data_IF_061945815496
#
_entry.id   IF_061945815496
#
_cell.length_a   1.000
_cell.length_b   1.000
_cell.length_c   1.000
_cell.angle_alpha   90.00
_cell.angle_beta   90.00
_cell.angle_gamma   90.00
#
_symmetry.space_group_name_H-M   'P 1'
#
loop_
_entity.id
_entity.type
_entity.pdbx_description
1 polymer ?
#
# COMPACT_ATOMS: atom_id res chain seq x y z
N UNK A 1 -11.75 7.81 -40.34
CA UNK A 1 -10.71 8.06 -38.98
C UNK A 1 -11.92 8.31 -37.85
N UNK A 2 -11.52 6.66 -37.75
CA UNK A 2 -12.75 6.15 -36.46
C UNK A 2 -11.89 6.38 -35.24
N UNK A 3 -12.94 7.25 -34.64
CA UNK A 3 -12.26 7.63 -32.84
C UNK A 3 -13.42 6.90 -32.41
N UNK A 4 -12.51 5.67 -31.98
CA UNK A 4 -13.22 4.54 -30.97
C UNK A 4 -13.24 4.91 -29.85
N UNK A 5 -13.91 5.04 -29.42
CA UNK A 5 -14.48 5.79 -27.94
C UNK A 5 -14.85 4.49 -26.70
N UNK A 6 -13.72 3.70 -26.24
CA UNK A 6 -13.62 3.00 -25.55
C UNK A 6 -14.65 3.17 -23.86
N UNK A 7 -15.58 3.12 -23.69
CA UNK A 7 -16.49 3.24 -22.63
C UNK A 7 -16.73 2.05 -22.10
N UNK A 8 -15.37 1.98 -20.87
CA UNK A 8 -15.15 0.81 -20.29
C UNK A 8 -15.84 0.64 -18.95
N UNK A 9 -16.74 -0.37 -19.04
CA UNK A 9 -17.96 -0.32 -17.91
C UNK A 9 -17.22 -1.48 -17.34
N UNK A 10 -16.65 -0.70 -16.10
CA UNK A 10 -16.29 -1.75 -14.88
C UNK A 10 -17.27 -2.17 -14.75
N UNK A 11 -17.47 -3.36 -14.77
CA UNK A 11 -18.96 -4.07 -14.51
C UNK A 11 -18.76 -4.39 -13.25
N UNK A 12 -19.10 -3.46 -12.31
CA UNK A 12 -19.54 -3.61 -10.70
C UNK A 12 -20.51 -4.35 -10.88
N UNK A 13 -20.78 -5.46 -10.60
CA UNK A 13 -21.89 -6.41 -10.20
C UNK A 13 -22.58 -5.77 -8.53
N UNK A 14 -23.36 -4.89 -9.32
CA UNK A 14 -24.01 -4.18 -8.06
C UNK A 14 -25.17 -5.00 -7.04
N UNK A 15 -24.28 -5.91 -6.25
CA UNK A 15 -25.00 -6.56 -4.97
C UNK A 15 -24.80 -5.17 -3.72
N UNK A 16 -26.25 -5.00 -3.69
CA UNK A 16 -26.86 -3.65 -2.76
C UNK A 16 -26.17 -4.63 -1.58
N UNK A 17 -25.82 -3.03 -0.27
CA UNK A 17 -24.99 -3.72 0.59
C UNK A 17 -24.54 -4.70 1.36
N UNK A 18 -22.98 -4.29 1.53
CA UNK A 18 -22.52 -4.65 2.74
C UNK A 18 -20.73 -4.00 2.83
N UNK A 19 -20.38 -4.05 3.62
CA UNK A 19 -18.84 -3.21 3.34
C UNK A 19 -18.09 -4.65 3.72
N UNK A 20 -17.92 -5.35 2.51
CA UNK A 20 -17.64 -6.66 1.95
C UNK A 20 -15.97 -6.39 0.73
N UNK A 21 -15.02 -6.67 1.66
CA UNK A 21 -13.78 -7.02 0.55
C UNK A 21 -13.89 -7.51 -0.60
N UNK A 22 -13.73 -6.90 -1.65
CA UNK A 22 -14.28 -7.13 -3.13
C UNK A 22 -12.96 -7.92 -3.68
N UNK A 23 -13.13 -9.33 -4.67
CA UNK A 23 -11.35 -9.42 -5.40
C UNK A 23 -12.15 -8.68 -6.41
N UNK A 24 -11.09 -7.87 -7.39
CA UNK A 24 -11.10 -7.19 -8.46
C UNK A 24 -9.98 -7.91 -9.52
N UNK A 25 -10.25 -9.18 -10.46
CA UNK A 25 -9.68 -9.78 -11.61
C UNK A 25 -9.95 -9.13 -12.62
N UNK A 26 -8.74 -8.07 -13.33
CA UNK A 26 -9.16 -7.61 -14.58
C UNK A 26 -8.87 -8.32 -15.79
N UNK A 27 -10.29 -8.40 -16.17
CA UNK A 27 -9.82 -9.03 -17.48
C UNK A 27 -9.35 -7.44 -18.59
N UNK A 28 -8.55 -8.39 -19.98
CA UNK A 28 -7.94 -6.98 -20.79
C UNK A 28 -6.61 -6.36 -20.42
N UNK A 29 -5.45 -7.09 -20.52
CA UNK A 29 -4.17 -6.62 -20.82
C UNK A 29 -4.50 -5.76 -22.41
N UNK A 30 -3.85 -4.41 -22.11
CA UNK A 30 -3.71 -3.91 -23.16
C UNK A 30 -1.84 -4.18 -23.54
N UNK A 31 -1.59 -4.14 -24.37
CA UNK A 31 -0.16 -4.98 -25.11
C UNK A 31 1.18 -4.54 -24.50
N UNK A 32 0.91 -3.30 -23.33
CA UNK A 32 2.18 -2.87 -22.76
C UNK A 32 1.82 -2.32 -21.47
N UNK A 33 0.76 -3.49 -20.64
CA UNK A 33 0.56 -2.18 -19.74
C UNK A 33 0.08 -3.91 -18.49
N UNK A 34 1.03 -3.87 -17.52
CA UNK A 34 0.71 -4.84 -16.86
C UNK A 34 -0.36 -5.09 -15.47
N UNK A 35 -1.51 -5.79 -15.53
CA UNK A 35 -2.86 -5.40 -14.70
C UNK A 35 -2.28 -5.93 -13.02
N UNK A 36 -2.74 -5.45 -12.13
CA UNK A 36 -2.51 -6.46 -11.15
C UNK A 36 -3.84 -6.64 -10.43
N UNK A 37 -4.18 -8.51 -10.22
CA UNK A 37 -5.40 -8.33 -9.73
C UNK A 37 -5.19 -7.68 -8.24
N UNK A 38 -6.06 -7.70 -7.28
CA UNK A 38 -6.56 -6.47 -6.41
C UNK A 38 -7.58 -7.21 -5.25
N UNK A 39 -7.42 -6.97 -3.57
CA UNK A 39 -8.63 -6.80 -3.49
C UNK A 39 -8.94 -5.20 -3.04
N UNK A 40 -9.78 -5.46 -2.62
CA UNK A 40 -10.69 -3.61 -2.34
C UNK A 40 -11.50 -3.29 -1.85
N UNK A 41 -11.41 -2.85 -0.58
CA UNK A 41 -12.34 -2.54 0.27
C UNK A 41 -12.97 -0.94 0.44
N UNK A 42 -13.75 -0.82 0.66
CA UNK A 42 -14.62 0.65 0.69
C UNK A 42 -15.18 0.74 2.37
N UNK A 43 -15.29 1.35 3.33
CA UNK A 43 -15.89 1.70 4.65
C UNK A 43 -17.26 1.84 4.09
N UNK A 44 -17.96 1.18 5.38
CA UNK A 44 -19.41 1.44 5.74
C UNK A 44 -20.09 2.43 5.63
N UNK A 45 -19.80 3.00 5.44
CA UNK A 45 -20.07 4.71 5.61
C UNK A 45 -19.97 5.40 4.50
N UNK A 46 -19.26 4.77 3.34
CA UNK A 46 -18.97 5.35 2.31
C UNK A 46 -19.90 5.32 1.60
N UNK A 47 -21.49 4.96 1.51
CA UNK A 47 -22.62 5.32 0.49
C UNK A 47 -23.23 6.70 1.54
N UNK A 48 -23.33 6.43 2.51
CA UNK A 48 -23.78 7.49 3.16
C UNK A 48 -23.76 8.99 3.21
N UNK A 49 -22.71 9.18 2.94
CA UNK A 49 -22.05 10.45 2.40
C UNK A 49 -21.43 10.54 1.33
N UNK A 50 -22.10 11.44 0.29
CA UNK A 50 -21.34 11.24 -1.23
C UNK A 50 -20.80 12.43 -1.75
N UNK A 51 -20.36 13.72 -0.24
CA UNK A 51 -19.71 14.63 -0.80
C UNK A 51 -18.04 14.55 0.15
N UNK A 52 -18.30 13.46 0.84
CA UNK A 52 -16.88 12.83 1.83
C UNK A 52 -16.10 12.34 0.71
N UNK A 53 -15.03 13.08 0.68
CA UNK A 53 -13.72 12.21 0.40
C UNK A 53 -12.96 11.44 1.34
N UNK A 54 -12.03 10.29 0.69
CA UNK A 54 -12.01 9.34 1.83
C UNK A 54 -10.36 8.72 1.69
N UNK A 55 -10.05 9.17 3.32
CA UNK A 55 -8.26 8.65 2.95
C UNK A 55 -8.25 7.04 2.25
N UNK A 56 -6.73 7.04 1.63
CA UNK A 56 -6.82 5.45 1.46
C UNK A 56 -5.17 4.98 1.65
N UNK A 57 -5.63 3.54 1.59
CA UNK A 57 -4.84 2.35 1.87
C UNK A 57 -3.86 1.74 1.20
N UNK A 58 -2.88 2.03 0.36
CA UNK A 58 -2.06 0.78 -0.48
C UNK A 58 -1.17 -0.10 0.89
N UNK A 59 -1.44 -1.34 0.89
CA UNK A 59 -0.95 -2.38 1.22
C UNK A 59 -0.54 -3.21 0.22
N UNK A 60 0.66 -3.59 0.60
CA UNK A 60 1.92 -4.44 -0.19
C UNK A 60 2.07 -5.59 0.97
N UNK A 61 1.76 -6.77 0.16
CA UNK A 61 2.20 -7.88 0.87
C UNK A 61 3.91 -8.99 0.72
N UNK A 62 3.98 -9.81 1.68
CA UNK A 62 5.48 -10.37 1.23
C UNK A 62 5.47 -11.22 0.11
N UNK A 63 6.67 -11.84 0.37
CA UNK A 63 7.21 -13.01 -0.50
C UNK A 63 6.36 -14.00 -0.93
N UNK A 64 5.77 -14.57 0.27
CA UNK A 64 5.27 -15.69 0.68
C UNK A 64 3.14 -15.15 -0.27
N UNK A 65 2.65 -14.71 -0.70
CA UNK A 65 1.53 -14.46 -0.60
C UNK A 65 1.89 -13.99 -2.44
N UNK A 66 2.70 -13.82 -2.79
CA UNK A 66 2.78 -13.67 -4.86
C UNK A 66 2.10 -14.62 -5.62
N UNK A 67 1.46 -14.33 -6.69
CA UNK A 67 0.82 -15.05 -7.89
C UNK A 67 -0.52 -14.79 -8.19
N UNK A 68 -1.14 -15.58 -8.69
CA UNK A 68 -2.65 -15.52 -8.71
C UNK A 68 -4.28 -15.42 -8.48
N UNK A 69 -3.80 -16.33 -6.82
CA UNK A 69 -5.14 -16.19 -6.04
C UNK A 69 -4.80 -15.39 -4.58
N UNK A 70 -5.59 -14.64 -5.13
CA UNK A 70 -6.22 -13.31 -4.24
C UNK A 70 -6.54 -13.37 -2.79
N UNK A 71 -6.47 -15.26 -2.17
CA UNK A 71 -7.22 -15.45 -0.74
C UNK A 71 -5.57 -15.46 -0.10
N UNK A 72 -4.83 -15.43 -1.02
CA UNK A 72 -3.19 -15.67 -0.41
C UNK A 72 -3.11 -14.20 0.07
N UNK A 73 -3.45 -13.11 -0.37
CA UNK A 73 -3.66 -11.36 -0.02
C UNK A 73 -4.43 -11.53 1.83
N UNK A 74 -5.23 -12.13 1.51
CA UNK A 74 -5.47 -11.69 2.98
C UNK A 74 -5.10 -12.35 4.34
N UNK A 75 -3.92 -13.56 4.11
CA UNK A 75 -3.44 -13.93 5.22
C UNK A 75 -2.68 -12.52 5.76
N UNK A 76 -2.60 -11.90 5.78
CA UNK A 76 -1.63 -10.84 6.91
C UNK A 76 -2.27 -9.28 6.35
N UNK A 77 -1.96 -8.56 7.51
CA UNK A 77 -2.11 -7.60 7.13
C UNK A 77 -3.31 -6.53 7.53
N UNK A 78 -3.14 -5.48 6.38
CA UNK A 78 -4.75 -4.69 6.32
C UNK A 78 -5.62 -5.54 5.98
N UNK A 79 -5.50 -6.47 4.44
CA UNK A 79 -6.58 -7.26 4.25
C UNK A 79 -7.53 -8.65 5.07
N UNK A 80 -6.74 -8.36 5.79
CA UNK A 80 -7.07 -9.36 6.96
C UNK A 80 -7.66 -8.81 8.29
N UNK A 81 -7.34 -7.76 8.10
CA UNK A 81 -7.85 -6.22 9.17
C UNK A 81 -9.34 -6.64 8.83
N UNK A 82 -9.37 -5.91 7.87
CA UNK A 82 -10.81 -5.42 6.76
C UNK A 82 -11.48 -6.59 6.86
N UNK A 83 -11.29 -7.76 6.70
CA UNK A 83 -12.18 -8.67 6.39
C UNK A 83 -12.59 -9.34 7.67
N UNK A 84 -11.88 -8.88 9.25
CA UNK A 84 -12.85 -9.48 10.26
C UNK A 84 -12.89 -8.06 11.02
N UNK A 85 -12.55 -6.83 11.13
CA UNK A 85 -13.21 -5.70 11.56
C UNK A 85 -14.16 -4.66 10.52
N UNK A 86 -15.34 -4.66 10.74
CA UNK A 86 -16.49 -3.35 9.83
C UNK A 86 -16.04 -2.33 10.12
N UNK A 87 -15.42 -1.54 11.41
CA UNK A 87 -14.76 -0.08 11.35
C UNK A 87 -13.03 0.40 11.05
N UNK A 88 -13.18 0.14 9.57
CA UNK A 88 -12.08 0.54 8.95
C UNK A 88 -11.97 1.81 8.13
N UNK A 89 -11.57 3.04 8.95
CA UNK A 89 -12.17 4.32 7.85
C UNK A 89 -11.19 4.74 6.78
N UNK A 90 -10.77 3.67 5.88
CA UNK A 90 -9.99 4.29 4.88
C UNK A 90 -9.70 3.15 3.63
N UNK A 91 -10.58 3.89 2.84
CA UNK A 91 -10.72 2.78 1.31
C UNK A 91 -9.08 1.94 1.20
N UNK A 92 -9.03 0.72 0.85
CA UNK A 92 -8.04 0.13 1.74
C UNK A 92 -7.81 -1.17 -0.03
N UNK A 93 -5.98 -0.82 -0.59
CA UNK A 93 -6.37 -1.67 -1.68
C UNK A 93 -4.84 -2.63 -1.56
N UNK A 94 -5.46 -3.64 -1.94
CA UNK A 94 -4.36 -5.00 -1.53
C UNK A 94 -3.90 -5.21 -3.02
N UNK A 95 -3.11 -5.23 -3.75
CA UNK A 95 -2.85 -5.44 -5.03
C UNK A 95 -2.04 -6.82 -4.68
N UNK A 96 -1.83 -8.11 -5.86
CA UNK A 96 -0.81 -8.83 -5.66
C UNK A 96 -0.30 -9.30 -6.43
N UNK A 97 1.03 -9.34 -5.94
CA UNK A 97 2.46 -9.02 -7.45
C UNK A 97 2.23 -10.79 -8.12
N UNK A 98 2.51 -10.83 -9.20
CA UNK A 98 2.78 -12.36 -9.94
C UNK A 98 3.73 -12.88 -9.27
N UNK A 99 4.07 -14.00 -9.22
CA UNK A 99 5.01 -14.72 -8.64
C UNK A 99 6.07 -14.64 -9.22
N UNK A 100 5.87 -13.96 -11.01
CA UNK A 100 7.62 -13.95 -11.53
C UNK A 100 8.18 -12.50 -11.10
N UNK A 101 7.20 -12.06 -10.16
CA UNK A 101 7.73 -10.36 -9.76
C UNK A 101 8.19 -10.17 -8.63
N UNK A 102 9.08 -9.17 -8.00
CA UNK A 102 9.04 -8.67 -6.59
C UNK A 102 8.31 -6.66 -6.88
N UNK A 103 7.77 -6.44 -5.87
CA UNK A 103 7.15 -4.83 -5.62
C UNK A 103 8.53 -3.93 -6.10
N UNK A 104 9.54 -4.46 -6.09
CA UNK A 104 10.25 -2.87 -6.41
C UNK A 104 10.61 -3.09 -8.27
N UNK A 105 10.50 -3.99 -9.12
CA UNK A 105 10.81 -4.36 -10.40
C UNK A 105 10.03 -2.84 -10.97
N UNK A 106 10.44 -2.82 -11.76
CA UNK A 106 10.32 -1.37 -12.73
C UNK A 106 8.09 -1.62 -13.57
N UNK A 107 8.33 -2.76 -13.48
CA UNK A 107 6.92 -2.74 -14.43
C UNK A 107 5.40 -3.22 -13.20
N UNK A 108 6.36 -3.92 -11.90
CA UNK A 108 5.41 -3.49 -10.40
C UNK A 108 5.16 -1.91 -10.29
N UNK A 109 6.38 -0.90 -10.23
CA UNK A 109 5.87 0.49 -10.14
C UNK A 109 5.02 1.03 -11.00
N UNK A 110 5.03 0.83 -11.91
CA UNK A 110 4.64 1.48 -13.26
C UNK A 110 2.67 0.50 -12.61
N UNK A 111 3.09 -0.22 -12.54
CA UNK A 111 1.49 -1.27 -12.63
C UNK A 111 0.63 -0.64 -11.13
N UNK A 112 1.52 -0.27 -9.94
CA UNK A 112 1.02 0.19 -8.75
C UNK A 112 0.64 1.58 -9.09
N UNK A 113 0.94 2.90 -9.68
CA UNK A 113 0.81 4.09 -10.13
C UNK A 113 -0.41 3.55 -10.88
N UNK A 114 -0.37 3.01 -11.71
CA UNK A 114 -1.49 2.97 -12.68
C UNK A 114 -2.68 2.56 -12.05
N UNK A 115 -2.99 1.43 -11.18
CA UNK A 115 -4.07 0.71 -10.63
C UNK A 115 -4.09 2.39 -9.41
N UNK A 116 -3.37 3.33 -8.99
CA UNK A 116 -3.66 3.80 -8.16
C UNK A 116 -4.30 5.28 -8.75
N UNK A 117 -3.75 5.44 -9.66
CA UNK A 117 -4.28 6.90 -10.58
C UNK A 117 -5.58 6.14 -11.09
N UNK A 118 -6.07 5.27 -11.60
CA UNK A 118 -7.40 4.92 -11.66
C UNK A 118 -8.34 4.67 -10.54
N UNK A 119 -8.10 4.07 -9.38
CA UNK A 119 -8.64 4.31 -8.15
C UNK A 119 -9.26 5.88 -7.65
N UNK A 120 -7.87 6.72 -8.03
CA UNK A 120 -7.85 8.32 -7.87
C UNK A 120 -9.02 8.97 -8.64
N UNK A 121 -9.02 8.49 -10.24
CA UNK A 121 -9.94 8.45 -10.79
C UNK A 121 -11.65 8.30 -10.84
N UNK A 122 -11.38 7.26 -10.43
CA UNK A 122 -13.10 6.41 -9.88
C UNK A 122 -13.61 6.09 -8.84
N UNK A 123 -13.48 6.65 -7.36
CA UNK A 123 -13.44 6.44 -6.09
C UNK A 123 -13.44 7.96 -5.35
N UNK A 124 -14.05 8.27 -4.46
CA UNK A 124 -14.20 9.72 -3.85
C UNK A 124 -12.60 9.39 -2.87
N UNK A 125 -11.31 9.40 -3.18
CA UNK A 125 -10.05 9.44 -2.35
C UNK A 125 -10.00 10.66 -2.27
N UNK A 126 -9.61 10.95 -1.60
CA UNK A 126 -8.82 12.61 -0.88
C UNK A 126 -7.89 12.27 -1.25
N UNK A 127 -7.02 13.06 -2.26
CA UNK A 127 -5.96 12.86 -3.00
C UNK A 127 -4.80 13.68 -1.88
N UNK A 128 -5.04 14.57 -0.74
CA UNK A 128 -3.92 14.78 0.06
C UNK A 128 -3.63 13.83 1.21
N UNK A 129 -4.46 12.55 1.06
CA UNK A 129 -4.42 11.25 2.39
C UNK A 129 -4.36 9.98 1.60
N UNK A 130 -3.12 9.97 0.71
CA UNK A 130 -2.93 8.67 0.27
C UNK A 130 -2.19 7.98 0.94
N UNK A 131 -1.61 6.77 1.45
CA UNK A 131 -1.01 6.14 2.33
C UNK A 131 -0.12 5.02 1.61
N UNK A 132 0.95 4.69 2.07
CA UNK A 132 1.65 3.45 1.41
C UNK A 132 2.05 2.61 2.86
N UNK A 133 1.60 1.13 2.37
CA UNK A 133 2.44 0.24 3.40
C UNK A 133 2.43 -1.02 3.36
N UNK A 134 3.59 -1.59 3.72
CA UNK A 134 3.47 -3.37 3.40
C UNK A 134 4.41 -4.12 4.21
N UNK A 135 4.38 -4.98 4.31
CA UNK A 135 5.84 -6.24 4.91
C UNK A 135 6.73 -6.87 3.60
N UNK A 136 7.93 -7.13 4.69
CA UNK A 136 8.80 -7.69 4.00
C UNK A 136 8.97 -7.26 2.56
N UNK A 137 8.82 -8.22 1.41
CA UNK A 137 9.47 -7.87 0.43
C UNK A 137 8.22 -6.20 0.06
N UNK A 138 6.94 -6.73 0.42
CA UNK A 138 6.41 -5.00 0.73
C UNK A 138 6.76 -3.96 1.09
N UNK A 139 7.35 -3.85 2.61
CA UNK A 139 8.13 -2.92 2.87
C UNK A 139 9.27 -2.54 2.26
N UNK A 140 10.21 -3.36 1.46
CA UNK A 140 10.78 -2.85 0.33
C UNK A 140 10.04 -2.45 -0.96
N UNK A 141 8.64 -2.99 -1.23
CA UNK A 141 7.76 -2.29 -2.10
C UNK A 141 7.32 -0.75 -1.75
N UNK A 142 7.19 -0.67 -0.29
CA UNK A 142 6.89 0.78 0.29
C UNK A 142 7.88 1.60 -0.04
N UNK A 143 8.86 1.22 0.40
CA UNK A 143 10.09 2.46 -0.13
C UNK A 143 10.02 2.80 -2.05
N UNK A 144 10.06 1.76 -2.74
CA UNK A 144 10.25 1.93 -3.79
C UNK A 144 8.98 2.63 -4.72
N UNK A 145 7.82 2.85 -4.08
CA UNK A 145 6.98 2.97 -5.17
C UNK A 145 6.75 4.94 -4.34
N UNK A 146 6.92 4.85 -3.37
CA UNK A 146 7.64 6.00 -2.44
C UNK A 146 8.39 7.11 -3.00
N UNK A 147 9.69 6.15 -3.45
CA UNK A 147 10.72 6.72 -4.38
C UNK A 147 10.18 7.19 -5.78
N UNK A 148 9.68 6.04 -6.44
CA UNK A 148 8.57 6.55 -7.74
C UNK A 148 7.73 7.13 -7.91
N UNK A 149 6.90 7.28 -7.01
CA UNK A 149 5.76 8.69 -7.03
C UNK A 149 6.05 9.40 -5.75
N UNK A 150 7.32 10.40 -5.54
CA UNK A 150 6.84 11.08 -4.07
C UNK A 150 5.92 12.24 -3.61
N UNK A 151 5.43 12.37 -5.10
CA UNK A 151 4.66 13.53 -5.15
C UNK A 151 2.85 12.73 -4.36
N UNK A 152 2.60 11.09 -4.31
CA UNK A 152 1.60 10.53 -4.54
C UNK A 152 0.86 10.32 -3.04
N UNK A 153 2.06 10.22 -2.51
CA UNK A 153 1.81 9.98 -0.58
C UNK A 153 1.90 10.80 0.06
N UNK A 154 1.01 10.84 0.95
CA UNK A 154 0.99 11.79 2.61
C UNK A 154 1.89 11.30 3.41
N UNK A 155 1.83 9.69 3.78
CA UNK A 155 2.92 9.04 4.71
C UNK A 155 3.25 7.97 4.06
N UNK A 156 4.54 7.15 4.09
CA UNK A 156 4.43 5.92 4.36
C UNK A 156 4.80 5.03 5.56
N UNK A 157 4.15 3.87 5.72
CA UNK A 157 4.81 2.81 6.91
C UNK A 157 5.31 1.44 6.21
N UNK A 158 6.83 1.45 5.80
CA UNK A 158 7.32 0.08 5.50
C UNK A 158 7.89 -0.77 6.94
N UNK A 159 7.29 -1.78 6.82
CA UNK A 159 7.77 -3.26 8.07
C UNK A 159 8.45 -3.91 7.30
N UNK A 160 9.41 -4.38 8.40
CA UNK A 160 11.05 -5.27 8.35
C UNK A 160 11.51 -5.31 6.69
N UNK A 161 11.23 -3.66 5.98
CA UNK A 161 11.91 -4.06 4.28
C UNK A 161 12.74 -2.85 4.26
N UNK A 162 14.08 -3.14 3.64
CA UNK A 162 15.03 -2.18 3.00
C UNK A 162 14.75 -1.24 1.93
N UNK A 163 15.05 -0.37 1.85
CA UNK A 163 15.25 0.80 0.50
C UNK A 163 16.01 1.11 -0.23
N UNK A 164 16.39 1.63 -1.01
CA UNK A 164 17.44 2.26 -1.56
C UNK A 164 18.26 3.61 -1.03
N UNK A 165 19.06 3.47 -0.27
CA UNK A 165 19.73 4.66 0.02
C UNK A 165 20.27 6.07 -0.65
N UNK A 166 20.15 6.03 -2.15
CA UNK A 166 20.40 6.58 -3.22
C UNK A 166 19.05 7.93 -3.46
N UNK A 167 17.79 7.24 -3.45
CA UNK A 167 16.62 7.80 -3.14
C UNK A 167 16.11 8.19 -2.08
N UNK A 168 17.15 8.74 -1.05
CA UNK A 168 16.58 9.66 0.12
C UNK A 168 16.91 10.48 0.11
N UNK A 169 17.16 11.43 -0.76
CA UNK A 169 16.81 12.45 -1.10
C UNK A 169 15.76 13.19 -1.62
N UNK A 170 15.13 12.45 -2.92
CA UNK A 170 13.27 12.98 -3.06
C UNK A 170 12.39 12.09 -2.20
N UNK A 171 13.34 11.65 -1.17
CA UNK A 171 11.86 11.07 -0.33
C UNK A 171 11.96 12.05 0.72
N UNK A 172 12.27 13.29 1.27
CA UNK A 172 12.43 14.17 2.43
C UNK A 172 11.63 14.60 2.84
N UNK A 173 10.59 14.89 1.89
CA UNK A 173 9.59 15.50 1.92
C UNK A 173 8.14 14.58 2.72
N UNK A 174 8.30 13.06 2.32
CA UNK A 174 7.51 12.36 2.54
C UNK A 174 7.63 11.88 4.05
N UNK A 175 6.72 11.62 5.14
CA UNK A 175 7.02 11.54 6.66
C UNK A 175 7.29 9.84 6.74
N UNK A 176 7.75 9.11 7.19
CA UNK A 176 7.79 7.96 7.42
C UNK A 176 7.99 7.39 8.95
N UNK A 177 7.40 6.45 8.94
CA UNK A 177 7.19 5.39 10.05
C UNK A 177 7.41 3.89 9.80
N UNK A 178 8.64 3.55 9.87
CA UNK A 178 9.32 2.45 10.10
C UNK A 178 9.01 1.88 11.00
N UNK A 179 8.80 -0.20 10.96
CA UNK A 179 8.70 -1.29 11.91
C UNK A 179 9.64 -2.10 11.65
N UNK A 180 10.12 -2.67 12.35
CA UNK A 180 10.91 -3.76 12.57
C UNK A 180 11.21 -4.66 13.84
N UNK A 181 11.33 -6.04 13.59
CA UNK A 181 11.64 -6.90 14.77
C UNK A 181 13.31 -6.94 14.91
N UNK A 182 13.88 -6.66 16.56
CA UNK A 182 14.83 -6.69 16.29
C UNK A 182 15.80 -8.19 16.36
N UNK A 183 15.18 -9.14 16.29
CA UNK A 183 15.72 -10.37 16.00
C UNK A 183 15.59 -11.22 14.92
N UNK A 184 15.10 -10.27 13.92
CA UNK A 184 14.60 -10.67 12.42
C UNK A 184 16.67 -11.30 11.63
N UNK A 185 16.18 -12.34 11.56
CA UNK A 185 17.21 -13.18 10.27
C UNK A 185 16.63 -13.00 9.05
N UNK A 186 15.92 -12.47 8.60
CA UNK A 186 15.19 -12.87 7.60
C UNK A 186 15.64 -11.30 6.49
N UNK A 187 15.35 -10.88 7.39
CA UNK A 187 15.73 -9.08 7.25
C UNK A 187 16.07 -8.41 8.37
N UNK A 188 17.65 -8.31 8.39
CA UNK A 188 18.24 -8.01 9.64
C UNK A 188 17.78 -6.37 9.75
N UNK A 189 17.91 -6.02 10.89
CA UNK A 189 17.41 -4.32 11.63
C UNK A 189 18.08 -3.58 10.67
N UNK A 190 19.25 -3.60 10.40
CA UNK A 190 20.70 -2.64 9.66
C UNK A 190 20.51 -2.23 8.39
N UNK A 191 19.54 -3.28 7.60
CA UNK A 191 19.04 -2.98 6.43
C UNK A 191 18.12 -1.89 6.47
N UNK A 192 16.71 -1.63 7.50
CA UNK A 192 16.02 -0.95 7.46
C UNK A 192 16.79 0.75 7.99
N UNK A 193 17.98 -0.03 8.94
CA UNK A 193 18.97 1.15 10.03
C UNK A 193 19.64 2.54 8.69
N UNK A 194 20.32 2.01 7.63
CA UNK A 194 20.87 1.93 6.89
C UNK A 194 20.00 3.07 5.98
N UNK A 195 18.74 2.77 5.65
CA UNK A 195 17.67 3.74 4.95
C UNK A 195 17.73 4.81 5.67
N UNK A 196 17.17 4.72 6.80
CA UNK A 196 16.68 5.87 8.15
C UNK A 196 18.08 6.58 8.37
N UNK A 197 19.21 6.10 8.34
CA UNK A 197 20.04 6.89 8.57
C UNK A 197 20.46 8.06 7.02
N UNK A 198 20.32 7.51 5.91
CA UNK A 198 19.85 8.06 4.65
C UNK A 198 19.57 9.09 4.45
N UNK A 199 17.86 9.06 4.66
CA UNK A 199 17.02 9.16 5.20
C UNK A 199 17.21 11.05 6.01
N UNK A 200 17.63 10.78 7.10
CA UNK A 200 18.30 11.78 7.89
C UNK A 200 19.43 12.70 7.74
N UNK A 201 20.13 12.06 7.18
CA UNK A 201 21.43 12.80 6.79
C UNK A 201 20.73 13.60 5.45
N UNK A 202 19.69 13.52 4.75
CA UNK A 202 18.98 14.38 3.83
C UNK A 202 17.96 15.37 4.37
N UNK A 203 17.72 15.59 5.35
CA UNK A 203 16.94 16.25 6.24
C UNK A 203 15.06 15.76 7.00
N UNK A 204 15.16 14.77 6.00
CA UNK A 204 13.79 13.80 5.85
C UNK A 204 13.18 13.41 7.81
N UNK A 205 12.27 13.39 7.46
CA UNK A 205 11.08 12.99 9.24
C UNK A 205 10.93 11.25 8.89
N UNK A 206 11.60 10.54 10.51
CA UNK A 206 11.30 9.35 10.00
C UNK A 206 11.13 8.88 11.49
N UNK A 207 10.18 8.47 11.88
CA UNK A 207 10.14 7.71 12.88
C UNK A 207 10.66 5.66 12.81
N UNK A 208 10.84 5.64 14.05
CA UNK A 208 11.32 3.84 13.97
C UNK A 208 11.04 3.58 15.47
N UNK A 209 10.21 1.99 15.41
CA UNK A 209 10.03 1.41 16.00
C UNK A 209 10.87 -0.03 16.07
N UNK A 210 11.40 -0.41 16.78
CA UNK A 210 12.36 -1.46 16.77
C UNK A 210 11.52 -2.53 17.81
N UNK A 211 11.06 -3.22 17.64
CA UNK A 211 10.41 -4.15 19.08
C UNK A 211 11.81 -5.17 18.95
N UNK A 212 11.50 -4.91 20.52
CA UNK A 212 13.20 -5.80 21.05
C UNK A 212 13.28 -7.26 21.05
N UNK A 213 12.30 -8.07 21.08
CA UNK A 213 11.94 -9.38 20.70
C UNK A 213 11.21 -9.67 19.99
N UNK A 214 11.04 -9.45 18.74
CA UNK A 214 10.10 -9.72 17.34
C UNK A 214 11.40 -10.34 16.21
N UNK A 215 10.89 -11.68 15.81
CA UNK A 215 11.78 -11.90 14.83
C UNK A 215 11.52 -11.12 13.31
N UNK A 216 10.94 -11.74 12.61
CA UNK A 216 10.43 -11.45 11.08
C UNK A 216 9.13 -10.86 11.29
N UNK A 217 7.93 -11.41 12.13
CA UNK A 217 6.90 -11.12 12.12
C UNK A 217 6.54 -9.76 13.34
N UNK A 218 7.34 -8.71 12.29
CA UNK A 218 6.78 -7.55 13.05
C UNK A 218 5.71 -6.46 13.01
N UNK A 219 4.95 -7.47 11.42
CA UNK A 219 3.74 -6.96 11.36
C UNK A 219 2.35 -7.26 12.05
N UNK A 220 2.51 -8.31 12.19
CA UNK A 220 1.20 -8.52 13.26
C UNK A 220 0.44 -7.32 14.59
N UNK A 221 1.37 -7.15 15.45
CA UNK A 221 1.87 -6.20 16.44
C UNK A 221 1.66 -4.65 15.44
N UNK A 222 2.12 -4.52 14.24
CA UNK A 222 2.33 -3.03 14.03
C UNK A 222 0.51 -2.56 13.61
N UNK A 223 0.05 -3.47 12.35
CA UNK A 223 -1.03 -3.34 12.35
C UNK A 223 -2.33 -4.03 13.10
N UNK A 224 -2.34 -4.23 14.28
CA UNK A 224 -3.12 -4.24 15.51
C UNK A 224 -2.73 -3.19 16.37
N UNK A 225 -1.92 -2.16 16.01
CA UNK A 225 -1.67 -1.06 16.62
C UNK A 225 -2.97 0.48 15.84
N UNK A 226 -3.90 0.78 17.07
CA UNK A 226 -4.16 1.91 16.30
C UNK A 226 -3.79 3.22 16.15
N UNK A 227 -2.50 3.47 16.80
CA UNK A 227 -1.92 4.85 16.42
C UNK A 227 -1.37 4.73 15.42
N UNK A 228 -0.67 3.87 14.55
CA UNK A 228 -0.57 3.61 13.14
C UNK A 228 -1.81 4.48 12.36
N UNK A 229 -3.03 4.34 12.76
CA UNK A 229 -3.83 4.63 11.77
C UNK A 229 -4.16 6.54 12.42
N UNK A 230 -3.94 6.11 13.73
CA UNK A 230 -4.22 7.69 13.93
C UNK A 230 -3.19 8.56 13.31
N UNK A 231 -1.87 8.18 13.06
CA UNK A 231 -0.44 9.11 12.26
C UNK A 231 -0.94 8.71 10.97
N UNK A 232 -1.71 8.24 10.41
CA UNK A 232 -1.61 8.10 8.85
C UNK A 232 -2.25 9.24 8.80
N UNK A 233 -3.63 9.50 9.63
CA UNK A 233 -4.79 10.12 10.20
C UNK A 233 -4.51 11.97 9.69
N UNK A 234 -3.47 11.65 10.79
CA UNK A 234 -2.49 13.23 10.86
C UNK A 234 -1.86 13.73 9.51
N UNK A 235 -1.04 13.02 8.76
CA UNK A 235 -0.62 13.30 7.93
C UNK A 235 -1.46 13.98 6.51
N UNK A 236 -0.88 14.69 5.71
CA UNK A 236 -1.52 15.27 4.69
C UNK A 236 -0.25 15.83 3.38
N UNK A 237 -0.44 15.56 2.57
CA UNK A 237 0.62 15.95 1.00
C UNK A 237 -0.34 16.71 1.22
N UNK A 238 0.30 18.45 0.10
CA UNK A 238 0.16 19.04 -0.01
C UNK A 238 -0.17 19.55 -1.43
#
# INVERSE_FOLDING_TARGET
>A
MIILRFIIAVLILSTLGNSQQRKIKLDIMDKNDISLNYLFYLPEDYKDDKEKKWPMILFLHGMGERGDDLELVKIHGIPKIVSSKKDFSFIAVSPQCPIEFVWRDKEMLIALESLLLKLVKNFRIDKSRIYVTGLSMGGRGTWAIAAHRPDLFAAAAPICGGGDPETASSLTKLPFWVFQGALDTVHYPEESEIMIKALKNNGGEVRYTLYPELHHDSWTITYGNPELYKWFLSKKNN
#
